data_IF_341406734606
#
_entry.id   IF_341406734606
#
_cell.length_a   1.000
_cell.length_b   1.000
_cell.length_c   1.000
_cell.angle_alpha   90.00
_cell.angle_beta   90.00
_cell.angle_gamma   90.00
#
_symmetry.space_group_name_H-M   'P 1'
#
loop_
_entity.id
_entity.type
_entity.pdbx_description
1 polymer ?
#
# COMPACT_ATOMS: atom_id res chain seq x y z
N UNK A 1 4.36 38.19 -21.17
CA UNK A 1 4.25 37.53 -19.83
C UNK A 1 4.80 36.12 -20.37
N UNK A 2 5.60 35.68 -19.23
CA UNK A 2 6.67 34.73 -19.52
C UNK A 2 5.70 33.41 -19.87
N UNK A 3 5.89 32.98 -20.53
CA UNK A 3 4.98 31.38 -21.28
C UNK A 3 5.57 30.27 -20.28
N UNK A 4 6.37 30.38 -20.33
CA UNK A 4 6.90 29.14 -19.51
C UNK A 4 6.80 28.85 -18.17
N UNK A 5 6.44 29.86 -17.41
CA UNK A 5 5.88 29.54 -15.70
C UNK A 5 4.25 29.75 -15.66
N UNK A 6 3.73 29.74 -16.83
CA UNK A 6 2.61 29.35 -17.00
C UNK A 6 2.35 28.21 -17.19
N UNK A 7 3.15 27.33 -17.95
CA UNK A 7 3.15 26.28 -18.43
C UNK A 7 3.07 25.17 -17.61
N UNK A 8 4.15 25.54 -16.69
CA UNK A 8 4.78 24.58 -15.17
C UNK A 8 3.38 24.23 -14.29
N UNK A 9 2.84 25.89 -13.81
CA UNK A 9 1.64 25.75 -13.03
C UNK A 9 0.30 25.16 -13.56
N UNK A 10 0.58 24.95 -14.87
CA UNK A 10 -0.94 24.24 -15.26
C UNK A 10 -0.25 22.73 -14.92
N UNK A 11 0.74 22.25 -15.41
CA UNK A 11 0.77 20.82 -15.12
C UNK A 11 1.40 21.24 -13.34
N UNK A 12 1.05 21.32 -12.65
CA UNK A 12 1.07 21.50 -11.24
C UNK A 12 -0.57 20.88 -10.77
N UNK A 13 -1.44 22.04 -11.41
CA UNK A 13 -2.68 22.30 -11.60
C UNK A 13 -3.57 20.65 -11.81
N UNK A 14 -3.01 20.12 -12.96
CA UNK A 14 -3.38 19.15 -13.85
C UNK A 14 -2.99 17.65 -12.90
N UNK A 15 -1.95 17.74 -12.08
CA UNK A 15 -1.67 16.87 -11.20
C UNK A 15 -2.14 16.45 -9.84
N UNK A 16 -2.81 17.99 -9.54
CA UNK A 16 -3.83 18.04 -8.34
C UNK A 16 -5.05 17.35 -8.46
N UNK A 17 -5.62 17.53 -9.41
CA UNK A 17 -6.89 16.91 -9.99
C UNK A 17 -7.01 15.60 -10.06
N UNK A 18 -5.88 15.09 -10.49
CA UNK A 18 -5.95 13.88 -10.83
C UNK A 18 -5.66 12.86 -9.35
N UNK A 19 -5.07 13.49 -8.29
CA UNK A 19 -5.23 12.82 -6.89
C UNK A 19 -5.75 12.59 -6.35
N UNK A 20 -7.48 13.06 -6.53
CA UNK A 20 -8.30 13.33 -5.83
C UNK A 20 -9.49 11.63 -6.35
N UNK A 21 -8.84 10.89 -6.94
CA UNK A 21 -9.72 9.93 -7.34
C UNK A 21 -9.09 8.72 -6.43
N UNK A 22 -8.90 8.08 -5.14
CA UNK A 22 -9.04 7.24 -4.60
C UNK A 22 -9.96 6.25 -4.01
N UNK A 23 -10.22 5.15 -5.54
CA UNK A 23 -11.43 4.28 -5.19
C UNK A 23 -10.74 3.14 -4.14
N UNK A 24 -11.36 3.38 -2.82
CA UNK A 24 -11.91 2.53 -1.72
C UNK A 24 -12.00 1.09 -2.02
N UNK A 25 -11.57 -0.27 -1.62
CA UNK A 25 -11.74 -1.32 -2.39
C UNK A 25 -13.21 -1.98 -2.17
N UNK A 26 -13.76 -2.65 -3.86
CA UNK A 26 -14.78 -3.45 -4.11
C UNK A 26 -14.48 -4.36 -3.13
N UNK A 27 -15.58 -4.63 -2.07
CA UNK A 27 -15.66 -6.34 -1.37
C UNK A 27 -16.23 -6.74 -2.53
N UNK A 28 -15.94 -7.19 -3.27
CA UNK A 28 -16.65 -8.54 -4.14
C UNK A 28 -17.26 -9.32 -2.87
N UNK A 29 -18.59 -9.87 -3.41
CA UNK A 29 -19.63 -10.86 -2.65
C UNK A 29 -18.83 -12.53 -2.88
N UNK A 30 -17.62 -12.42 -3.12
CA UNK A 30 -17.15 -14.02 -3.78
C UNK A 30 -16.75 -14.36 -2.34
N UNK A 31 -16.57 -14.07 -0.87
CA UNK A 31 -16.14 -14.49 -0.14
C UNK A 31 -14.36 -14.28 0.15
N UNK A 32 -14.34 -13.95 -1.04
CA UNK A 32 -12.32 -13.57 -1.56
C UNK A 32 -12.28 -12.23 -0.38
N UNK A 33 -11.73 -12.09 0.42
CA UNK A 33 -11.37 -11.05 1.25
C UNK A 33 -9.44 -10.83 0.86
N UNK A 34 -8.80 -9.29 -0.07
CA UNK A 34 -7.89 -9.68 -0.20
C UNK A 34 -7.59 -8.10 0.63
N UNK A 35 -6.55 -8.03 1.36
CA UNK A 35 -5.85 -6.61 2.02
C UNK A 35 -4.48 -6.79 1.89
N UNK A 36 -3.91 -5.26 1.61
CA UNK A 36 -2.39 -5.51 1.92
C UNK A 36 -1.80 -4.09 3.02
N UNK A 37 -0.79 -4.44 3.23
CA UNK A 37 -0.44 -2.34 4.18
C UNK A 37 1.05 -2.57 3.44
N UNK A 38 1.43 -1.64 2.72
CA UNK A 38 3.17 -1.53 2.65
C UNK A 38 3.46 0.03 2.91
N UNK A 39 4.64 -0.27 3.91
CA UNK A 39 5.29 0.86 4.50
C UNK A 39 6.54 1.37 3.83
N UNK A 40 6.60 2.54 3.02
CA UNK A 40 7.47 3.20 2.11
C UNK A 40 8.08 4.62 2.86
N UNK A 41 9.21 4.51 2.56
CA UNK A 41 10.14 5.86 3.30
C UNK A 41 10.98 6.42 2.13
N UNK A 42 10.98 7.54 2.28
CA UNK A 42 12.30 8.33 1.89
C UNK A 42 12.95 9.10 2.71
N UNK A 43 14.11 8.89 3.16
CA UNK A 43 15.22 9.36 3.99
C UNK A 43 16.37 10.40 2.79
N UNK A 44 16.03 11.55 2.93
CA UNK A 44 17.19 12.56 2.90
C UNK A 44 18.53 12.62 3.62
N UNK A 45 19.54 12.37 3.55
CA UNK A 45 21.09 12.65 4.17
C UNK A 45 21.83 14.01 3.99
N UNK A 46 22.08 14.67 4.36
CA UNK A 46 22.48 16.41 4.31
C UNK A 46 24.15 15.85 4.07
N UNK A 47 24.79 14.85 4.86
CA UNK A 47 25.95 14.80 4.66
C UNK A 47 26.24 13.66 3.67
N UNK A 48 25.64 13.56 2.74
CA UNK A 48 25.66 12.63 1.95
C UNK A 48 26.66 11.58 1.57
N UNK A 49 26.56 10.55 2.21
CA UNK A 49 27.28 9.47 2.29
C UNK A 49 27.15 8.70 1.00
N UNK A 50 28.82 8.49 0.22
CA UNK A 50 28.68 7.83 -0.85
C UNK A 50 27.92 6.41 -1.02
N UNK A 51 27.84 6.04 0.31
CA UNK A 51 27.23 4.53 0.21
C UNK A 51 26.05 4.23 0.80
N UNK A 52 25.35 5.51 0.81
CA UNK A 52 24.08 5.51 1.13
C UNK A 52 23.03 5.23 2.35
N UNK A 53 24.18 4.30 2.97
CA UNK A 53 23.88 3.42 4.20
C UNK A 53 24.25 4.57 5.64
N UNK A 54 22.76 4.47 6.02
CA UNK A 54 23.31 5.16 7.87
C UNK A 54 24.27 3.97 8.66
N UNK A 55 24.38 4.09 9.78
CA UNK A 55 25.38 3.41 10.86
C UNK A 55 25.02 2.45 11.50
N UNK A 56 25.14 0.93 11.37
CA UNK A 56 24.76 -0.19 11.37
C UNK A 56 23.85 0.09 12.71
N UNK A 57 23.88 0.97 13.42
CA UNK A 57 22.92 0.51 15.01
C UNK A 57 21.51 0.58 14.55
N UNK A 58 21.22 1.65 13.13
CA UNK A 58 19.65 1.87 13.09
C UNK A 58 19.47 1.00 12.13
N UNK A 59 18.23 -0.20 13.00
CA UNK A 59 17.73 -1.23 11.91
C UNK A 59 16.88 -0.77 11.25
N UNK A 60 16.02 -0.17 11.46
CA UNK A 60 14.86 0.37 10.61
C UNK A 60 15.36 1.82 9.87
N UNK A 61 15.14 2.18 8.90
CA UNK A 61 15.52 3.01 7.65
C UNK A 61 16.89 3.34 7.83
N UNK A 62 16.93 2.33 6.79
CA UNK A 62 18.80 2.33 7.55
C UNK A 62 19.14 2.81 5.99
N UNK A 63 18.46 3.24 4.65
CA UNK A 63 19.40 3.27 3.47
C UNK A 63 18.70 4.88 3.05
N UNK A 64 19.51 5.90 2.63
CA UNK A 64 19.16 7.23 2.63
C UNK A 64 19.23 7.66 1.47
N UNK A 65 18.78 8.21 0.72
CA UNK A 65 18.58 9.30 -0.42
C UNK A 65 18.43 8.10 -1.36
N UNK A 66 17.45 7.38 -1.38
CA UNK A 66 16.85 6.38 -2.36
C UNK A 66 15.72 5.76 -1.62
N UNK A 67 14.54 5.91 -2.33
CA UNK A 67 12.94 5.37 -1.83
C UNK A 67 13.06 4.43 -1.26
N UNK A 68 12.74 3.66 -0.41
CA UNK A 68 12.81 2.29 0.41
C UNK A 68 11.10 1.73 0.84
N UNK A 69 11.29 0.48 0.60
CA UNK A 69 9.91 -0.53 1.61
C UNK A 69 10.67 -0.97 2.66
N UNK A 70 9.89 -0.89 3.83
CA UNK A 70 10.47 -1.32 4.66
C UNK A 70 9.79 -2.78 5.05
N UNK A 71 8.42 -2.27 5.22
CA UNK A 71 7.02 -3.74 4.54
C UNK A 71 6.32 -3.50 4.30
N UNK A 72 6.10 -4.87 3.55
CA UNK A 72 4.85 -4.65 2.57
C UNK A 72 4.19 -6.28 3.13
N UNK A 73 3.12 -6.51 3.51
CA UNK A 73 2.40 -7.60 3.10
C UNK A 73 0.84 -7.63 2.71
N UNK A 74 0.71 -8.72 2.39
CA UNK A 74 -0.39 -9.18 1.84
C UNK A 74 -0.77 -10.06 2.42
N UNK A 75 -2.53 -10.31 2.56
CA UNK A 75 -3.66 -10.82 3.26
C UNK A 75 -4.58 -11.23 2.18
N UNK A 76 -4.59 -12.62 2.08
CA UNK A 76 -5.70 -13.30 1.63
C UNK A 76 -6.64 -14.01 2.49
N UNK A 77 -8.03 -13.57 2.48
CA UNK A 77 -9.02 -14.14 3.53
C UNK A 77 -10.33 -14.63 2.61
N UNK A 78 -10.19 -16.08 2.90
CA UNK A 78 -11.34 -16.37 2.03
C UNK A 78 -12.39 -17.38 3.22
N UNK A 79 -13.74 -16.89 3.14
CA UNK A 79 -15.17 -16.47 3.88
C UNK A 79 -15.96 -16.79 3.11
N UNK A 80 -16.53 -18.03 2.89
CA UNK A 80 -17.67 -18.66 2.60
C UNK A 80 -18.48 -19.17 3.66
N UNK A 81 -19.80 -18.66 3.71
CA UNK A 81 -21.03 -18.62 4.22
C UNK A 81 -21.10 -20.10 3.99
N UNK A 82 -21.10 -21.09 4.71
CA UNK A 82 -21.29 -22.54 4.88
C UNK A 82 -22.31 -22.70 6.04
N UNK A 83 -23.63 -22.65 4.64
CA UNK A 83 -24.90 -23.07 5.52
C UNK A 83 -25.10 -24.02 6.48
N UNK A 84 -25.50 -23.34 7.48
CA UNK A 84 -25.55 -24.36 8.59
C UNK A 84 -26.99 -25.37 8.47
N UNK A 85 -26.41 -26.42 8.67
CA UNK A 85 -27.14 -27.70 8.34
C UNK A 85 -26.62 -28.70 9.64
N UNK A 86 -27.25 -28.58 10.46
CA UNK A 86 -27.05 -29.96 11.30
C UNK A 86 -28.46 -31.35 10.86
N UNK A 87 -27.74 -32.10 10.26
CA UNK A 87 -28.25 -32.82 10.01
C UNK A 87 -27.86 -34.36 10.85
N UNK A 88 -29.05 -34.73 11.65
CA UNK A 88 -28.65 -35.90 12.68
C UNK A 88 -29.57 -36.93 11.87
N UNK A 89 -29.07 -38.13 11.83
CA UNK A 89 -30.20 -39.31 11.20
C UNK A 89 -29.53 -40.47 12.15
N UNK A 90 -30.72 -40.74 12.93
CA UNK A 90 -30.77 -42.30 14.10
C UNK A 90 -31.86 -43.29 13.62
N UNK A 91 -31.37 -44.25 12.94
CA UNK A 91 -32.38 -45.22 12.82
C UNK A 91 -31.57 -46.55 13.52
N UNK A 92 -32.14 -46.94 14.15
CA UNK A 92 -31.87 -48.23 14.89
C UNK A 92 -32.81 -49.47 14.75
N UNK A 93 -32.74 -49.97 14.88
CA UNK A 93 -34.10 -51.52 14.35
C UNK A 93 -35.49 -51.72 15.24
#
# INVERSE_FOLDING_TARGET
MNLRNSTRSLIFLICLIASANSIAQIKGDDGLTISGYVETYYSYDFNDPDNHFRPQFIYCYNRTNEVNVNLAMIKLSYSKKRGGGNLFWWGGK
#
